data_IF_144812339977
#
_entry.id   IF_144812339977
#
_cell.length_a   1.000
_cell.length_b   1.000
_cell.length_c   1.000
_cell.angle_alpha   90.00
_cell.angle_beta   90.00
_cell.angle_gamma   90.00
#
_symmetry.space_group_name_H-M   'P 1'
#
loop_
_entity.id
_entity.type
_entity.pdbx_description
1 polymer ?
#
# COMPACT_ATOMS: atom_id res chain seq x y z
N UNK A 1 -17.17 -6.48 -3.01
CA UNK A 1 -15.52 -5.95 -4.15
C UNK A 1 -16.73 -4.81 -4.55
N UNK A 2 -17.77 -5.65 -5.31
CA UNK A 2 -18.20 -4.84 -6.82
C UNK A 2 -18.74 -3.05 -6.15
N UNK A 3 -19.21 -3.01 -5.01
CA UNK A 3 -19.47 -1.43 -4.81
C UNK A 3 -18.29 -1.23 -3.72
N UNK A 4 -18.09 -1.44 -3.46
CA UNK A 4 -16.14 -0.64 -3.03
C UNK A 4 -15.34 -0.38 -3.95
N UNK A 5 -15.10 -0.73 -5.49
CA UNK A 5 -14.75 -0.77 -6.74
C UNK A 5 -15.22 0.83 -6.76
N UNK A 6 -16.77 0.47 -7.00
CA UNK A 6 -17.43 1.79 -7.58
C UNK A 6 -17.83 3.08 -6.69
N UNK A 7 -17.88 2.76 -5.44
CA UNK A 7 -17.27 4.36 -4.26
C UNK A 7 -15.98 4.56 -4.44
N UNK A 8 -14.86 3.93 -4.83
CA UNK A 8 -13.65 4.82 -4.67
C UNK A 8 -13.39 5.59 -6.18
N UNK A 9 -14.19 5.20 -7.29
CA UNK A 9 -13.90 5.88 -8.36
C UNK A 9 -13.84 7.63 -7.99
N UNK A 10 -14.54 8.00 -6.65
CA UNK A 10 -14.64 9.18 -6.30
C UNK A 10 -13.78 9.72 -5.76
N UNK A 11 -13.29 8.95 -4.85
CA UNK A 11 -12.66 9.13 -3.37
C UNK A 11 -10.80 9.54 -3.82
N UNK A 12 -10.16 8.57 -4.32
CA UNK A 12 -8.99 8.51 -4.41
C UNK A 12 -8.11 9.57 -5.21
N UNK A 13 -9.17 10.55 -5.30
CA UNK A 13 -8.27 12.04 -6.16
C UNK A 13 -9.12 13.56 -5.44
N UNK A 14 -9.98 13.54 -3.91
CA UNK A 14 -9.81 14.51 -3.43
C UNK A 14 -9.05 14.93 -2.23
N UNK A 15 -7.50 15.60 -2.53
CA UNK A 15 -6.95 15.74 -1.48
C UNK A 15 -7.68 16.27 -0.70
N UNK A 16 -7.13 16.69 0.91
CA UNK A 16 -7.66 17.61 2.03
C UNK A 16 -7.20 18.68 1.68
N UNK A 17 -6.81 19.25 0.62
CA UNK A 17 -6.43 20.98 0.58
C UNK A 17 -6.94 21.45 -0.96
N UNK A 18 -7.83 20.63 -1.43
CA UNK A 18 -8.33 21.38 -2.29
C UNK A 18 -7.83 21.35 -3.59
N UNK A 19 -6.65 20.86 -4.30
CA UNK A 19 -5.85 20.54 -5.27
C UNK A 19 -6.66 18.69 -5.96
N UNK A 20 -7.62 19.18 -6.93
CA UNK A 20 -7.75 17.98 -7.80
C UNK A 20 -6.47 17.58 -8.01
N UNK A 21 -6.01 16.21 -7.99
CA UNK A 21 -4.78 15.62 -7.70
C UNK A 21 -5.24 14.84 -9.20
N UNK A 22 -6.14 15.15 -10.09
CA UNK A 22 -5.81 14.57 -11.55
C UNK A 22 -7.63 13.73 -11.68
N UNK A 23 -8.11 14.26 -12.61
CA UNK A 23 -9.55 13.63 -13.02
C UNK A 23 -9.43 12.01 -13.73
N UNK A 24 -8.17 12.13 -14.08
CA UNK A 24 -7.76 10.78 -14.81
C UNK A 24 -8.42 9.25 -14.03
N UNK A 25 -8.48 8.96 -12.61
CA UNK A 25 -9.08 8.02 -12.04
C UNK A 25 -10.40 7.99 -12.62
N UNK A 26 -11.59 9.11 -13.01
CA UNK A 26 -12.82 8.70 -13.40
C UNK A 26 -12.75 7.87 -14.71
N UNK A 27 -11.94 7.66 -14.90
CA UNK A 27 -11.61 6.83 -16.41
C UNK A 27 -11.24 5.32 -16.23
N UNK A 28 -10.20 5.45 -14.89
CA UNK A 28 -9.72 3.57 -14.64
C UNK A 28 -10.65 3.13 -13.59
N UNK A 29 -10.35 1.85 -13.52
CA UNK A 29 -11.19 0.76 -12.38
C UNK A 29 -9.81 0.43 -12.03
N UNK A 30 -9.50 -0.24 -10.73
CA UNK A 30 -9.13 -1.55 -10.23
C UNK A 30 -9.74 -2.74 -10.72
N UNK A 31 -8.91 -3.41 -11.23
CA UNK A 31 -9.75 -4.78 -11.65
C UNK A 31 -8.90 -6.15 -10.50
N UNK A 32 -10.02 -6.96 -10.58
CA UNK A 32 -9.46 -8.41 -9.28
C UNK A 32 -9.01 -9.05 -10.51
N UNK A 33 -7.67 -9.24 -10.17
CA UNK A 33 -7.02 -10.30 -11.00
C UNK A 33 -7.45 -11.79 -11.16
N UNK A 34 -7.56 -12.49 -11.93
CA UNK A 34 -8.35 -13.66 -12.61
C UNK A 34 -7.43 -14.89 -11.59
N UNK A 35 -5.90 -14.75 -11.77
CA UNK A 35 -5.48 -15.55 -11.11
C UNK A 35 -4.49 -14.89 -10.05
N UNK A 36 -5.12 -14.60 -9.07
CA UNK A 36 -4.76 -13.61 -7.69
C UNK A 36 -4.01 -14.45 -7.06
N UNK A 37 -3.84 -15.79 -7.22
CA UNK A 37 -2.94 -16.64 -5.88
C UNK A 37 -2.11 -16.65 -6.68
N UNK A 38 -1.48 -16.82 -8.08
CA UNK A 38 -0.38 -16.64 -8.59
C UNK A 38 0.57 -15.47 -8.38
N UNK A 39 -0.19 -14.31 -8.13
CA UNK A 39 0.04 -13.03 -7.97
C UNK A 39 0.97 -13.27 -6.56
N UNK A 40 0.25 -13.66 -5.49
CA UNK A 40 1.10 -14.45 -4.52
C UNK A 40 2.16 -14.71 -4.28
N UNK A 41 2.62 -15.56 -5.38
CA UNK A 41 3.72 -16.72 -5.31
C UNK A 41 4.97 -15.75 -5.87
N UNK A 42 4.16 -14.80 -6.26
CA UNK A 42 5.31 -14.04 -6.91
C UNK A 42 5.43 -12.32 -5.76
N UNK A 43 4.63 -12.64 -4.48
CA UNK A 43 4.89 -11.20 -3.56
C UNK A 43 4.41 -10.23 -3.81
N UNK A 44 3.32 -10.04 -5.33
CA UNK A 44 2.66 -8.75 -5.53
C UNK A 44 1.41 -8.50 -5.00
N UNK A 45 1.06 -7.55 -4.13
CA UNK A 45 -0.63 -7.17 -4.05
C UNK A 45 -1.52 -6.94 -5.31
N UNK A 46 -0.43 -5.46 -6.24
CA UNK A 46 -1.26 -5.03 -7.28
C UNK A 46 -0.32 -5.39 -8.11
N UNK A 47 -0.65 -4.89 -9.29
CA UNK A 47 0.37 -4.29 -10.73
C UNK A 47 -0.20 -3.39 -12.03
N UNK A 48 0.59 -2.95 -12.07
CA UNK A 48 0.04 -1.80 -13.36
C UNK A 48 0.53 -2.33 -14.61
N UNK A 49 -0.39 -2.80 -15.28
CA UNK A 49 0.28 -2.85 -17.14
C UNK A 49 0.08 -1.74 -17.72
N UNK A 50 1.74 -1.49 -18.09
CA UNK A 50 2.14 0.30 -18.19
C UNK A 50 1.39 0.24 -20.20
N UNK A 51 1.05 -0.12 -21.13
CA UNK A 51 0.51 -0.34 -22.24
C UNK A 51 -1.07 -0.15 -21.97
N UNK A 52 -1.79 -0.23 -21.16
CA UNK A 52 -3.23 -0.57 -21.26
C UNK A 52 -3.84 0.40 -20.32
N UNK A 53 -2.51 0.96 -18.91
CA UNK A 53 -2.83 1.58 -17.99
C UNK A 53 -3.81 0.86 -16.87
N UNK A 54 -3.90 -0.20 -17.03
CA UNK A 54 -4.75 -0.89 -15.90
C UNK A 54 -4.04 -1.35 -14.93
N UNK A 55 -4.55 -0.90 -13.48
CA UNK A 55 -4.59 -1.33 -12.00
C UNK A 55 -5.28 -2.87 -12.42
N UNK A 56 -4.17 -3.66 -11.78
CA UNK A 56 -4.75 -5.31 -11.13
C UNK A 56 -4.50 -5.67 -10.19
N UNK A 57 -5.86 -5.62 -9.17
CA UNK A 57 -5.33 -6.12 -7.78
C UNK A 57 -5.52 -7.59 -7.64
N UNK A 58 -4.43 -7.72 -6.74
CA UNK A 58 -4.42 -9.69 -6.06
C UNK A 58 -5.67 -9.44 -4.63
N UNK A 59 -6.55 -10.19 -5.03
CA UNK A 59 -7.75 -10.26 -4.11
C UNK A 59 -7.83 -11.57 -3.33
N UNK A 60 -6.71 -12.19 -3.22
CA UNK A 60 -6.60 -13.74 -2.36
C UNK A 60 -5.51 -12.84 -1.70
N UNK A 61 -5.16 -11.74 -1.02
CA UNK A 61 -4.22 -10.96 -0.23
C UNK A 61 -5.45 -10.45 1.36
N UNK A 62 -4.51 -10.45 2.52
CA UNK A 62 -5.56 -9.90 3.58
C UNK A 62 -6.74 -9.11 3.34
N UNK A 63 -8.00 -8.91 3.35
CA UNK A 63 -8.93 -8.16 3.07
C UNK A 63 -8.73 -6.68 3.17
N UNK A 64 -7.86 -6.45 4.39
CA UNK A 64 -7.73 -5.23 4.78
C UNK A 64 -6.81 -4.38 3.72
N UNK A 65 -5.94 -5.12 2.99
CA UNK A 65 -4.52 -4.45 2.26
C UNK A 65 -5.47 -4.67 0.69
N UNK A 66 -6.92 -4.92 0.34
CA UNK A 66 -7.23 -4.66 -0.53
C UNK A 66 -7.44 -3.21 -1.46
N UNK A 67 -8.16 -2.60 -0.40
CA UNK A 67 -8.36 -0.77 -0.55
C UNK A 67 -7.04 0.11 -0.84
N UNK A 68 -5.93 -0.23 0.55
CA UNK A 68 -4.82 0.20 0.36
C UNK A 68 -4.27 0.20 -1.39
N UNK A 69 -4.22 -1.07 -1.73
CA UNK A 69 -3.82 -1.60 -2.74
C UNK A 69 -4.32 -0.97 -3.54
N UNK A 70 -5.62 -0.64 -4.47
CA UNK A 70 -6.10 -0.20 -4.99
C UNK A 70 -6.02 1.43 -4.80
N UNK A 71 -5.76 1.95 -3.77
CA UNK A 71 -5.38 3.39 -4.14
C UNK A 71 -4.43 3.59 -4.72
N UNK A 72 -2.78 2.50 -4.11
CA UNK A 72 -1.51 2.53 -4.18
C UNK A 72 -1.29 2.51 -6.17
N UNK A 73 -2.10 1.65 -6.86
CA UNK A 73 -1.96 1.55 -8.15
C UNK A 73 -2.52 2.37 -8.82
N UNK A 74 -4.00 3.28 -8.30
CA UNK A 74 -4.40 4.25 -9.07
C UNK A 74 -3.64 5.41 -8.89
N UNK A 75 -2.67 5.72 -7.67
CA UNK A 75 -1.15 6.89 -7.62
C UNK A 75 -0.36 6.74 -8.47
N UNK A 76 -0.34 5.54 -9.02
CA UNK A 76 1.08 5.00 -10.61
C UNK A 76 0.10 5.43 -11.61
N UNK A 77 -1.56 5.41 -11.77
CA UNK A 77 -1.99 5.91 -12.79
C UNK A 77 -2.19 7.54 -12.76
N UNK A 78 -1.68 7.95 -11.72
CA UNK A 78 -2.39 9.47 -11.51
C UNK A 78 -0.61 9.75 -12.00
N UNK A 79 0.28 9.28 -11.81
CA UNK A 79 1.67 9.61 -11.95
C UNK A 79 3.11 9.64 -11.05
N UNK A 80 2.61 9.22 -10.03
CA UNK A 80 3.42 8.92 -8.85
C UNK A 80 3.96 7.41 -9.19
N UNK A 81 5.33 7.64 -9.63
CA UNK A 81 5.85 5.96 -9.89
C UNK A 81 6.86 5.61 -9.52
N UNK A 82 7.24 6.70 -7.82
CA UNK A 82 7.77 5.87 -6.96
C UNK A 82 7.05 5.14 -6.05
N UNK A 83 7.58 3.89 -5.12
CA UNK A 83 6.67 2.99 -4.62
C UNK A 83 6.65 3.54 -3.16
N UNK A 84 7.40 4.60 -3.21
CA UNK A 84 7.15 5.75 -1.35
C UNK A 84 6.50 6.59 -1.63
N UNK A 85 6.29 7.56 -2.52
CA UNK A 85 4.91 8.45 -2.94
C UNK A 85 4.08 7.43 -3.22
N UNK A 86 3.75 6.70 -3.61
CA UNK A 86 2.25 5.72 -4.43
C UNK A 86 2.07 5.34 -3.12
N UNK A 87 2.90 4.83 -1.86
CA UNK A 87 2.28 4.19 -0.81
C UNK A 87 1.75 5.43 -0.14
N UNK A 88 2.51 6.66 -0.40
CA UNK A 88 1.66 7.63 0.66
C UNK A 88 1.05 8.16 0.53
N UNK A 89 0.77 8.58 -1.36
CA UNK A 89 -0.38 8.86 -1.61
C UNK A 89 -1.73 8.28 -1.06
N UNK A 90 -1.55 6.88 -1.65
CA UNK A 90 -2.82 5.81 -1.13
C UNK A 90 -2.98 5.82 0.43
N UNK A 91 -1.96 6.33 1.32
CA UNK A 91 -2.35 6.48 2.79
C UNK A 91 -3.47 7.50 2.77
N UNK A 92 -3.10 8.48 2.36
CA UNK A 92 -3.44 9.99 2.22
C UNK A 92 -5.24 9.70 1.40
N UNK A 93 -4.95 9.19 0.52
CA UNK A 93 -6.37 8.89 -0.08
C UNK A 93 -7.52 7.60 0.91
N UNK A 94 -7.01 7.07 1.57
CA UNK A 94 -7.55 6.30 2.24
C UNK A 94 -7.47 6.85 3.89
N UNK A 95 -7.02 7.61 3.90
CA UNK A 95 -6.90 8.75 5.27
C UNK A 95 -8.39 9.86 4.91
N UNK A 96 -8.20 10.12 4.09
CA UNK A 96 -9.96 11.49 3.70
C UNK A 96 -11.12 10.76 3.76
N UNK A 97 -10.87 9.12 3.42
CA UNK A 97 -12.07 8.48 3.18
C UNK A 97 -12.99 8.88 3.99
N UNK A 98 -14.38 8.94 3.56
CA UNK A 98 -15.37 8.95 4.31
C UNK A 98 -15.94 7.40 4.73
N UNK A 99 -15.43 6.32 4.10
CA UNK A 99 -14.95 5.07 4.02
C UNK A 99 -14.77 4.29 5.06
N UNK A 100 -15.10 3.89 6.34
CA UNK A 100 -13.99 3.11 7.15
C UNK A 100 -13.34 1.98 6.71
N UNK A 101 -13.70 1.43 5.55
CA UNK A 101 -13.28 -0.18 5.70
C UNK A 101 -11.87 1.02 4.66
N UNK A 102 -11.70 1.74 4.03
CA UNK A 102 -10.66 2.14 3.26
C UNK A 102 -9.69 2.96 4.24
N UNK A 103 -10.21 3.60 5.61
CA UNK A 103 -9.86 4.40 6.68
C UNK A 103 -8.87 3.28 7.38
N UNK A 104 -9.36 2.13 7.58
CA UNK A 104 -8.52 1.11 8.31
C UNK A 104 -7.64 0.40 7.08
N UNK A 105 -7.92 0.40 6.02
CA UNK A 105 -7.13 -0.34 5.06
C UNK A 105 -5.65 0.76 5.19
N UNK A 106 -5.60 2.12 4.89
CA UNK A 106 -5.29 3.00 4.88
C UNK A 106 -4.21 2.87 6.43
N UNK A 107 -4.72 3.02 7.39
CA UNK A 107 -4.00 2.75 9.43
C UNK A 107 -3.32 1.86 8.73
N UNK A 108 -3.88 0.37 8.71
CA UNK A 108 -2.92 -0.68 8.86
C UNK A 108 -1.81 -0.95 7.92
N UNK A 109 -1.90 -0.01 6.50
CA UNK A 109 -0.71 0.09 5.62
C UNK A 109 0.35 1.13 6.51
N UNK A 110 -0.13 2.38 6.72
CA UNK A 110 0.41 3.07 7.74
C UNK A 110 1.19 2.80 8.53
N UNK A 111 0.92 1.60 9.51
CA UNK A 111 1.32 0.76 10.66
C UNK A 111 2.23 0.12 10.67
N UNK A 112 1.80 -0.94 9.35
CA UNK A 112 3.10 -1.73 8.87
C UNK A 112 4.41 -0.60 8.34
N UNK A 113 3.85 0.36 7.95
CA UNK A 113 5.35 0.68 7.15
C UNK A 113 6.37 1.69 8.38
N UNK A 114 5.52 2.20 9.51
CA UNK A 114 6.11 2.43 10.50
C UNK A 114 7.01 1.60 11.30
N UNK A 115 6.01 0.43 11.91
CA UNK A 115 6.20 -0.51 12.75
C UNK A 115 7.42 -1.19 12.01
N UNK A 116 7.50 -1.61 10.90
CA UNK A 116 8.89 -2.26 10.28
C UNK A 116 10.46 -1.33 10.27
N UNK A 117 9.87 0.13 9.90
CA UNK A 117 10.95 0.95 10.34
C UNK A 117 11.15 0.80 11.75
N UNK A 118 10.25 1.22 12.42
CA UNK A 118 11.05 1.22 13.99
C UNK A 118 11.66 -0.27 14.72
N UNK A 119 11.09 -1.43 14.14
CA UNK A 119 11.56 -2.61 14.46
C UNK A 119 13.47 -2.02 13.94
N UNK A 120 13.67 -1.76 12.78
CA UNK A 120 14.98 -1.75 12.36
C UNK A 120 15.94 -1.21 13.15
N UNK A 121 15.29 -0.08 13.43
CA UNK A 121 16.02 0.93 14.35
C UNK A 121 16.15 0.93 16.13
N UNK A 122 14.95 0.85 16.39
CA UNK A 122 14.49 0.44 18.02
C UNK A 122 13.77 -0.73 18.36
N UNK A 123 13.56 -2.42 18.37
CA UNK A 123 13.51 -3.12 18.73
C UNK A 123 12.53 -3.04 19.98
N UNK A 124 13.26 -2.50 20.93
CA UNK A 124 12.13 -2.20 22.37
C UNK A 124 11.40 -1.09 22.50
N UNK A 125 11.34 -0.19 22.10
CA UNK A 125 10.54 0.35 21.27
C UNK A 125 9.56 0.06 20.11
N UNK A 126 9.79 -0.64 19.94
CA UNK A 126 8.44 -1.64 18.65
C UNK A 126 8.40 -2.48 19.80
N UNK A 127 8.52 -3.30 20.81
CA UNK A 127 8.21 -3.82 21.43
C UNK A 127 7.08 -3.71 22.48
N UNK A 128 6.92 -2.18 22.63
CA UNK A 128 6.15 -1.24 23.80
C UNK A 128 5.26 -0.71 22.74
N UNK A 129 5.13 -0.33 21.90
CA UNK A 129 4.32 -0.16 20.76
C UNK A 129 3.58 -1.41 20.47
N UNK A 130 3.79 -2.18 20.02
CA UNK A 130 3.40 -3.99 19.69
C UNK A 130 2.40 -4.08 20.60
N UNK A 131 2.68 -3.97 22.16
CA UNK A 131 1.75 -4.38 22.85
C UNK A 131 0.97 -3.45 23.42
N UNK A 132 0.76 -2.37 22.98
CA UNK A 132 -0.41 -1.26 22.81
C UNK A 132 -1.46 -1.36 21.99
N UNK A 133 -1.25 -2.24 20.81
CA UNK A 133 -2.11 -2.08 19.67
C UNK A 133 -3.26 -3.16 20.03
N UNK A 134 -4.38 -2.67 19.56
CA UNK A 134 -5.65 -3.85 19.96
C UNK A 134 -5.95 -4.97 19.19
N UNK A 135 -6.27 -5.63 20.44
CA UNK A 135 -6.82 -7.77 19.64
C UNK A 135 -7.23 -7.34 18.01
N UNK A 136 -7.81 -6.77 17.72
CA UNK A 136 -8.20 -7.26 16.11
C UNK A 136 -6.87 -6.47 15.17
N UNK A 137 -6.53 -6.13 16.12
CA UNK A 137 -5.42 -5.24 14.68
C UNK A 137 -3.93 -6.04 15.05
N UNK A 138 -3.88 -6.63 16.23
CA UNK A 138 -3.05 -7.57 16.27
C UNK A 138 -2.99 -9.54 15.53
N UNK A 139 -4.69 -9.54 15.59
CA UNK A 139 -5.14 -10.68 14.39
C UNK A 139 -4.97 -9.76 13.42
N UNK A 140 -5.39 -9.51 12.83
CA UNK A 140 -5.16 -8.81 11.38
C UNK A 140 -3.49 -8.87 10.69
N UNK A 141 -2.76 -8.06 11.64
CA UNK A 141 -1.52 -8.43 11.45
C UNK A 141 -0.64 -10.45 11.30
N UNK A 142 -1.27 -10.66 12.42
CA UNK A 142 -1.09 -12.29 12.44
C UNK A 142 -1.47 -12.88 11.11
N UNK A 143 -2.71 -13.05 10.91
CA UNK A 143 -3.34 -13.25 9.45
C UNK A 143 -2.51 -12.95 8.16
N UNK A 144 -1.91 -11.77 8.04
CA UNK A 144 -1.11 -11.39 7.56
C UNK A 144 0.10 -11.84 7.08
N UNK A 145 0.78 -12.39 8.66
CA UNK A 145 2.23 -12.74 8.83
C UNK A 145 1.91 -13.88 8.03
N UNK A 146 0.90 -15.09 8.81
CA UNK A 146 0.18 -16.33 8.03
C UNK A 146 0.17 -16.43 6.56
N UNK A 147 -0.23 -15.89 5.98
CA UNK A 147 -0.69 -15.67 4.72
C UNK A 147 0.38 -15.52 4.38
N UNK A 148 1.08 -14.34 4.10
CA UNK A 148 2.68 -14.17 2.80
C UNK A 148 3.90 -15.39 3.16
N UNK A 149 3.85 -16.09 4.89
CA UNK A 149 4.55 -17.12 5.16
C UNK A 149 3.97 -18.42 4.28
N UNK A 150 2.78 -18.52 4.17
CA UNK A 150 2.01 -19.38 2.88
C UNK A 150 3.07 -19.56 1.49
N UNK A 151 3.57 -18.03 1.28
CA UNK A 151 3.81 -17.84 -0.33
C UNK A 151 5.34 -17.51 -0.09
N UNK A 152 5.99 -17.72 0.37
CA UNK A 152 7.77 -17.55 1.11
C UNK A 152 8.19 -18.74 0.44
N UNK A 153 8.41 -18.84 -0.82
CA UNK A 153 8.94 -19.96 -1.97
C UNK A 153 10.48 -19.37 -2.80
N UNK A 154 10.72 -20.60 -3.25
CA UNK A 154 11.93 -19.62 -4.12
C UNK A 154 11.75 -18.92 -5.31
N UNK A 155 10.54 -19.08 -5.58
CA UNK A 155 9.92 -18.40 -6.63
C UNK A 155 9.65 -16.68 -6.51
N UNK A 156 8.86 -16.49 -5.22
CA UNK A 156 9.26 -15.45 -4.70
C UNK A 156 9.95 -14.86 -4.46
N UNK A 157 11.24 -15.27 -3.87
CA UNK A 157 12.94 -14.57 -3.63
C UNK A 157 13.38 -14.48 -5.00
N UNK A 158 13.03 -15.13 -6.29
CA UNK A 158 13.42 -15.11 -7.54
C UNK A 158 13.10 -13.27 -8.01
N UNK A 159 11.49 -13.50 -7.88
CA UNK A 159 10.37 -12.32 -8.27
C UNK A 159 10.84 -11.43 -7.31
N UNK A 160 11.78 -11.25 -6.05
CA UNK A 160 11.82 -10.03 -5.35
C UNK A 160 12.94 -9.56 -5.89
N UNK A 161 13.82 -10.14 -6.22
CA UNK A 161 15.14 -9.66 -7.15
C UNK A 161 15.12 -9.39 -8.12
N UNK A 162 14.14 -9.96 -8.78
CA UNK A 162 13.64 -9.15 -10.43
C UNK A 162 12.91 -7.16 -10.07
N UNK A 163 12.13 -7.55 -9.15
CA UNK A 163 11.76 -6.49 -8.70
C UNK A 163 12.57 -5.07 -8.38
N UNK A 164 13.34 -5.95 -7.12
CA UNK A 164 14.59 -4.98 -6.96
C UNK A 164 15.59 -4.15 -8.07
N UNK A 165 16.02 -5.65 -8.86
CA UNK A 165 16.93 -5.05 -9.63
C UNK A 165 15.78 -4.20 -10.97
N UNK A 166 14.65 -4.48 -11.42
CA UNK A 166 13.57 -3.06 -11.92
C UNK A 166 13.82 -1.64 -11.22
N UNK A 167 13.14 -1.25 -10.46
CA UNK A 167 13.47 -0.51 -9.47
C UNK A 167 14.65 0.10 -9.31
N UNK A 168 15.83 -0.12 -9.10
CA UNK A 168 17.00 0.15 -9.09
C UNK A 168 17.20 0.81 -10.71
N UNK A 169 16.87 -0.04 -12.08
CA UNK A 169 17.27 0.79 -12.70
C UNK A 169 16.18 1.48 -13.67
N UNK A 170 14.95 1.54 -12.81
CA UNK A 170 13.97 3.06 -13.10
C UNK A 170 14.46 3.99 -12.20
N UNK A 171 16.12 4.44 -11.66
CA UNK A 171 16.43 5.35 -10.82
C UNK A 171 15.39 5.41 -9.48
N UNK A 172 14.97 4.53 -8.95
CA UNK A 172 14.86 3.94 -7.65
C UNK A 172 16.19 3.51 -7.03
N UNK A 173 17.46 4.13 -7.01
CA UNK A 173 18.35 3.23 -6.37
C UNK A 173 18.80 2.67 -5.10
N UNK A 174 17.19 2.90 -4.56
CA UNK A 174 17.22 2.30 -2.90
C UNK A 174 16.75 1.32 -3.28
N UNK A 175 16.07 0.63 -4.10
CA UNK A 175 15.05 -0.80 -4.57
C UNK A 175 13.94 -0.35 -3.58
N UNK A 176 13.86 -1.97 -2.90
CA UNK A 176 12.62 -2.04 -1.63
C UNK A 176 12.92 -1.64 -0.78
N UNK A 177 14.06 -0.87 -0.49
CA UNK A 177 14.82 0.08 0.97
C UNK A 177 13.57 1.07 0.51
N UNK A 178 13.28 1.84 -0.15
CA UNK A 178 12.49 2.92 -0.74
C UNK A 178 11.39 3.15 0.14
N UNK A 179 10.97 2.01 0.63
CA UNK A 179 9.64 1.79 1.60
C UNK A 179 9.82 2.31 2.57
N UNK A 180 11.24 2.66 3.48
CA UNK A 180 11.31 3.33 4.20
C UNK A 180 10.93 5.03 4.34
N UNK A 181 11.49 5.38 3.34
CA UNK A 181 10.83 7.08 3.05
C UNK A 181 9.31 7.59 2.84
N UNK A 182 8.66 6.40 2.76
CA UNK A 182 7.20 6.42 3.01
C UNK A 182 6.76 6.87 4.34
N UNK A 183 7.36 6.94 5.39
CA UNK A 183 7.97 7.25 6.87
C UNK A 183 8.15 8.38 6.92
N UNK A 184 9.10 8.69 6.42
CA UNK A 184 9.48 10.12 6.20
C UNK A 184 8.64 11.13 6.03
N UNK A 185 7.51 10.49 4.84
CA UNK A 185 6.60 11.20 4.34
C UNK A 185 5.19 11.53 4.92
N UNK A 186 5.17 10.51 5.87
CA UNK A 186 3.89 10.64 7.25
C UNK A 186 4.39 11.54 8.26
N UNK A 187 5.34 11.28 8.69
CA UNK A 187 6.29 12.53 9.91
C UNK A 187 6.02 13.53 9.28
N UNK A 188 6.70 14.06 8.32
CA UNK A 188 6.54 15.31 7.55
C UNK A 188 4.60 15.76 7.65
N UNK A 189 3.72 14.68 7.20
CA UNK A 189 2.34 15.29 6.68
C UNK A 189 2.49 15.60 8.29
N UNK A 190 2.45 14.59 9.52
CA UNK A 190 1.84 14.92 10.96
C UNK A 190 2.08 16.24 11.46
N UNK A 191 3.51 16.42 11.37
CA UNK A 191 4.42 17.85 11.56
C UNK A 191 3.47 18.95 10.80
N UNK A 192 3.37 18.89 9.99
CA UNK A 192 2.43 19.85 9.20
C UNK A 192 0.94 20.49 9.47
N UNK A 193 0.43 19.33 10.23
CA UNK A 193 -0.65 19.26 10.87
C UNK A 193 -0.66 19.59 12.64
N UNK A 194 0.43 19.58 12.60
CA UNK A 194 1.06 20.21 14.15
C UNK A 194 0.18 18.84 15.28
N UNK A 195 0.26 17.77 15.06
CA UNK A 195 -0.19 16.56 15.65
C UNK A 195 1.17 15.94 16.29
N UNK A 196 2.36 16.00 15.47
CA UNK A 196 3.54 15.28 16.24
C UNK A 196 4.65 17.26 16.12
#
# INVERSE_FOLDING_TARGET
>A
LHRLIRRQRQMCIRDSYGVQLFDLAGQTRPKAMYFSEVMSYIQLTGVIFPYISEPNINIHQPAYGISSTMCHELSHICGFMREDEANFISYLACYNSDNTELRYSGAMMGLIHATNRLYRYDPNAWQEIYTLLPEGVLRDLAANSRYWKKYETPVGETADRWNDAYLKANDQTDGVQSYGRMVDLLIAFYRAQGLI
#
